data_IF_323082617346
#
_entry.id   IF_323082617346
#
_cell.length_a   1.000
_cell.length_b   1.000
_cell.length_c   1.000
_cell.angle_alpha   90.00
_cell.angle_beta   90.00
_cell.angle_gamma   90.00
#
_symmetry.space_group_name_H-M   'P 1'
#
loop_
_entity.id
_entity.type
_entity.pdbx_description
1 polymer ?
#
# COMPACT_ATOMS: atom_id res chain seq x y z
N UNK A 1 20.33 30.85 0.52
CA UNK A 1 20.06 29.63 -0.41
C UNK A 1 19.04 28.94 -0.09
N UNK A 2 17.84 29.11 -0.96
CA UNK A 2 16.54 28.26 -1.17
C UNK A 2 16.68 26.72 -1.73
N UNK A 3 16.66 25.57 -0.61
CA UNK A 3 16.93 24.62 -1.38
C UNK A 3 15.41 24.31 -2.38
N UNK A 4 15.59 23.61 -3.50
CA UNK A 4 15.10 23.35 -4.74
C UNK A 4 13.58 22.39 -4.66
N UNK A 5 12.56 22.59 -5.18
CA UNK A 5 11.17 22.05 -5.09
C UNK A 5 11.31 20.52 -5.40
N UNK A 6 10.82 19.63 -4.42
CA UNK A 6 10.51 18.21 -4.65
C UNK A 6 9.59 18.18 -5.29
N UNK A 7 9.53 17.72 -6.53
CA UNK A 7 8.94 17.15 -7.49
C UNK A 7 7.44 16.36 -6.69
N UNK A 8 6.07 16.62 -6.98
CA UNK A 8 4.98 15.65 -6.82
C UNK A 8 5.01 14.38 -7.12
N UNK A 9 5.31 13.64 -6.50
CA UNK A 9 4.90 12.34 -7.27
C UNK A 9 3.65 11.68 -7.49
N UNK A 10 3.71 11.65 -8.89
CA UNK A 10 2.19 10.60 -9.25
C UNK A 10 1.64 9.68 -8.67
N UNK A 11 0.40 9.51 -8.33
CA UNK A 11 -0.47 8.42 -7.38
C UNK A 11 0.00 6.75 -8.11
N UNK A 12 0.84 6.75 -8.84
CA UNK A 12 1.81 6.04 -10.14
C UNK A 12 2.84 5.36 -8.63
N UNK A 13 3.61 6.75 -8.58
CA UNK A 13 5.15 6.23 -8.05
C UNK A 13 5.09 5.85 -6.71
N UNK A 14 3.67 6.09 -6.04
CA UNK A 14 3.57 6.00 -4.61
C UNK A 14 3.98 3.95 -4.96
N UNK A 15 2.86 3.17 -5.29
CA UNK A 15 2.56 2.62 -5.29
C UNK A 15 3.79 1.60 -5.93
N UNK A 16 4.96 1.85 -6.26
CA UNK A 16 6.45 1.31 -6.66
C UNK A 16 6.97 1.06 -5.72
N UNK A 17 6.82 2.52 -4.14
CA UNK A 17 7.95 2.12 -2.78
C UNK A 17 7.68 1.07 -2.32
N UNK A 18 5.90 0.64 -2.38
CA UNK A 18 5.69 -0.59 -1.66
C UNK A 18 6.45 -1.71 -2.06
N UNK A 19 7.22 -2.15 -2.85
CA UNK A 19 8.20 -3.13 -3.63
C UNK A 19 8.97 -3.24 -2.99
N UNK A 20 9.83 -1.79 -2.46
CA UNK A 20 11.38 -1.73 -1.78
C UNK A 20 11.65 -2.19 -0.72
N UNK A 21 10.39 -2.78 -0.06
CA UNK A 21 10.36 -2.76 1.80
C UNK A 21 10.70 -4.05 1.55
N UNK A 22 10.85 -5.25 0.63
CA UNK A 22 10.97 -6.69 0.96
C UNK A 22 12.37 -7.08 0.59
N UNK A 23 13.69 -5.86 0.56
CA UNK A 23 14.66 -6.03 0.43
C UNK A 23 15.77 -6.41 1.72
N UNK A 24 15.02 -5.95 2.90
CA UNK A 24 15.83 -5.67 4.25
C UNK A 24 15.44 -7.37 5.38
N UNK A 25 15.85 -8.49 4.43
CA UNK A 25 16.37 -9.78 6.12
C UNK A 25 17.92 -9.87 5.88
N UNK A 26 18.05 -9.71 7.41
CA UNK A 26 19.48 -9.86 7.85
C UNK A 26 20.30 -10.88 7.56
N UNK A 27 20.78 -10.86 6.97
CA UNK A 27 22.10 -12.11 7.05
C UNK A 27 22.64 -12.75 8.46
N UNK A 28 21.99 -13.86 8.70
CA UNK A 28 22.56 -14.90 9.75
C UNK A 28 23.90 -15.14 8.98
N UNK A 29 24.94 -15.36 9.81
CA UNK A 29 26.60 -16.19 9.15
C UNK A 29 26.52 -17.58 10.09
N UNK A 30 26.89 -18.89 9.36
CA UNK A 30 27.54 -19.78 9.94
C UNK A 30 26.80 -21.03 10.88
N UNK A 31 26.34 -21.79 10.60
CA UNK A 31 26.82 -23.25 11.46
C UNK A 31 26.86 -24.93 10.78
N UNK A 32 27.67 -25.19 10.84
CA UNK A 32 27.85 -26.25 10.70
C UNK A 32 27.09 -27.60 9.29
N UNK A 33 27.83 -28.51 8.67
CA UNK A 33 28.10 -29.33 7.57
C UNK A 33 27.27 -30.41 8.27
N UNK A 34 26.34 -31.15 7.88
CA UNK A 34 25.99 -32.67 7.92
C UNK A 34 24.74 -33.15 8.07
N UNK A 35 23.94 -33.30 6.93
CA UNK A 35 22.85 -34.06 7.05
C UNK A 35 21.45 -32.42 6.25
N UNK A 36 21.60 -32.09 5.89
CA UNK A 36 20.63 -31.14 5.33
C UNK A 36 20.32 -31.02 3.10
N UNK A 37 21.20 -31.92 2.56
CA UNK A 37 21.19 -31.29 1.19
C UNK A 37 19.78 -32.17 0.33
N UNK A 38 18.65 -32.57 1.38
CA UNK A 38 17.56 -32.09 0.93
C UNK A 38 16.47 -31.22 0.97
N UNK A 39 16.55 -30.38 2.61
CA UNK A 39 15.97 -29.59 2.25
C UNK A 39 15.86 -27.87 2.08
N UNK A 40 17.17 -27.99 1.12
CA UNK A 40 17.55 -26.40 0.74
C UNK A 40 17.41 -26.59 -0.53
N UNK A 41 16.42 -28.15 -1.50
CA UNK A 41 16.00 -27.59 -2.73
C UNK A 41 14.39 -27.26 -2.83
N UNK A 42 13.99 -27.08 -1.70
CA UNK A 42 12.56 -26.51 -1.34
C UNK A 42 12.61 -25.08 -1.69
N UNK A 43 13.51 -24.63 -0.74
CA UNK A 43 13.56 -22.83 -0.77
C UNK A 43 13.61 -21.97 -1.73
N UNK A 44 14.77 -22.66 -2.48
CA UNK A 44 15.27 -21.61 -3.57
C UNK A 44 14.06 -22.04 -4.66
N UNK A 45 12.99 -23.06 -4.83
CA UNK A 45 11.50 -22.72 -5.81
C UNK A 45 10.99 -21.75 -5.40
N UNK A 46 10.63 -21.49 -4.25
CA UNK A 46 10.07 -20.46 -3.41
C UNK A 46 10.42 -18.74 -4.15
N UNK A 47 11.94 -18.47 -3.83
CA UNK A 47 12.44 -17.52 -4.41
C UNK A 47 11.72 -16.60 -5.49
N UNK A 48 12.05 -17.99 -6.52
CA UNK A 48 11.57 -17.85 -7.98
C UNK A 48 10.14 -17.41 -8.18
N UNK A 49 9.22 -17.81 -7.88
CA UNK A 49 7.93 -17.47 -8.13
C UNK A 49 7.37 -16.00 -7.72
N UNK A 50 7.79 -15.84 -6.14
CA UNK A 50 7.95 -13.95 -5.86
C UNK A 50 8.93 -13.66 -7.41
N UNK A 51 10.18 -13.69 -7.29
CA UNK A 51 10.64 -13.07 -8.25
C UNK A 51 10.32 -12.97 -9.74
N UNK A 52 9.55 -14.35 -10.15
CA UNK A 52 8.67 -14.21 -11.31
C UNK A 52 7.45 -13.35 -11.28
N UNK A 53 7.12 -13.19 -10.30
CA UNK A 53 5.72 -11.97 -9.88
C UNK A 53 6.08 -10.97 -9.99
N UNK A 54 6.67 -10.60 -9.62
CA UNK A 54 7.72 -9.38 -9.52
C UNK A 54 8.09 -9.01 -10.79
N UNK A 55 8.62 -9.63 -11.72
CA UNK A 55 9.36 -9.69 -12.94
C UNK A 55 8.21 -9.28 -13.98
N UNK A 56 7.32 -10.17 -13.62
CA UNK A 56 6.10 -9.53 -14.84
C UNK A 56 5.54 -8.57 -14.43
N UNK A 57 5.04 -7.93 -13.69
CA UNK A 57 4.71 -6.64 -12.55
C UNK A 57 5.40 -5.65 -13.16
N UNK A 58 7.16 -5.64 -13.48
CA UNK A 58 8.22 -4.51 -13.34
C UNK A 58 7.77 -4.82 -15.59
N UNK A 59 7.70 -5.68 -15.95
CA UNK A 59 7.62 -5.95 -17.82
C UNK A 59 6.09 -4.92 -17.78
N UNK A 60 5.29 -4.59 -17.29
CA UNK A 60 4.04 -4.66 -17.29
C UNK A 60 3.12 -5.85 -17.71
N UNK A 61 3.46 -6.66 -17.27
CA UNK A 61 2.10 -7.75 -17.80
C UNK A 61 1.34 -8.29 -16.07
N UNK A 62 0.21 -7.47 -16.25
CA UNK A 62 -0.20 -7.90 -14.64
C UNK A 62 -1.08 -9.29 -14.73
N UNK A 63 -1.61 -9.80 -16.30
CA UNK A 63 -2.29 -10.50 -16.62
C UNK A 63 -1.23 -11.75 -15.96
N UNK A 64 -0.47 -11.74 -16.74
CA UNK A 64 0.42 -12.89 -16.48
C UNK A 64 0.94 -13.24 -14.77
N UNK A 65 1.56 -12.66 -14.37
CA UNK A 65 1.26 -12.01 -13.12
C UNK A 65 0.32 -12.55 -12.07
N UNK A 66 -0.79 -11.87 -12.31
CA UNK A 66 -1.81 -12.47 -11.80
C UNK A 66 -2.07 -14.03 -11.72
N UNK A 67 -1.94 -14.36 -12.51
CA UNK A 67 -2.15 -15.88 -13.16
C UNK A 67 -0.95 -16.82 -12.63
N UNK A 68 0.19 -16.35 -12.24
CA UNK A 68 1.09 -17.01 -11.59
C UNK A 68 1.21 -16.93 -10.22
N UNK A 69 0.48 -15.78 -9.70
CA UNK A 69 -0.18 -15.58 -8.56
C UNK A 69 -0.85 -16.69 -7.54
N UNK A 70 -1.97 -17.15 -8.83
CA UNK A 70 -3.01 -17.99 -8.38
C UNK A 70 -2.77 -19.18 -8.76
N UNK A 71 -1.68 -19.66 -9.53
CA UNK A 71 -1.10 -20.99 -9.42
C UNK A 71 -0.21 -21.56 -8.26
N UNK A 72 0.33 -20.09 -7.72
CA UNK A 72 1.00 -20.50 -6.52
C UNK A 72 -0.01 -20.81 -5.38
N UNK A 73 -0.50 -19.48 -5.14
CA UNK A 73 -2.10 -19.42 -4.16
C UNK A 73 -2.87 -21.23 -3.97
N UNK A 74 -2.83 -21.54 -5.41
CA UNK A 74 -3.78 -23.04 -5.29
C UNK A 74 -2.80 -23.76 -4.39
N UNK A 75 -1.11 -23.77 -4.09
CA UNK A 75 -1.03 -24.95 -3.64
C UNK A 75 -0.59 -24.00 -2.31
N UNK A 76 -0.21 -23.39 -1.75
CA UNK A 76 -0.13 -22.48 -1.06
C UNK A 76 -1.30 -21.31 -0.66
N UNK A 77 -2.06 -21.65 -0.36
CA UNK A 77 -3.51 -20.59 0.03
C UNK A 77 -3.52 -19.40 1.00
N UNK A 78 -2.75 -19.69 1.58
CA UNK A 78 -2.16 -19.10 3.20
C UNK A 78 -0.81 -18.40 2.71
N UNK A 79 -0.46 -17.85 1.82
CA UNK A 79 1.00 -17.34 2.18
C UNK A 79 0.77 -16.06 2.09
N UNK A 80 1.22 -15.25 2.64
CA UNK A 80 0.69 -14.14 2.85
C UNK A 80 1.51 -13.23 2.12
N UNK A 81 2.39 -13.42 1.74
CA UNK A 81 3.21 -12.63 1.00
C UNK A 81 2.46 -12.57 -0.48
N UNK A 82 2.70 -13.88 -0.81
CA UNK A 82 2.10 -14.01 -2.65
C UNK A 82 0.30 -13.17 -2.51
N UNK A 83 -0.29 -13.66 -1.31
CA UNK A 83 -1.61 -13.02 -1.34
C UNK A 83 -1.80 -11.31 -1.31
N UNK A 84 -0.66 -10.98 -0.40
CA UNK A 84 -0.02 -9.46 -1.24
C UNK A 84 -0.13 -8.96 -2.30
N UNK A 85 1.00 -9.75 -2.74
CA UNK A 85 1.21 -9.11 -4.31
C UNK A 85 0.01 -9.47 -4.52
N UNK A 86 -0.89 -10.36 -5.08
CA UNK A 86 -2.58 -10.55 -5.66
C UNK A 86 -2.81 -9.27 -5.73
N UNK A 87 -3.34 -8.94 -4.14
CA UNK A 87 -3.92 -7.59 -4.02
C UNK A 87 -3.09 -6.40 -4.64
N UNK A 88 -1.76 -6.21 -4.52
CA UNK A 88 -1.58 -5.15 -5.42
C UNK A 88 -1.74 -5.12 -7.03
N UNK A 89 -1.22 -6.26 -7.79
CA UNK A 89 -1.93 -6.72 -8.94
C UNK A 89 -3.29 -6.48 -9.35
N UNK A 90 -4.33 -6.79 -8.17
CA UNK A 90 -5.77 -6.43 -8.83
C UNK A 90 -5.51 -4.86 -8.70
N UNK A 91 -4.65 -4.45 -7.51
CA UNK A 91 -5.30 -3.06 -7.28
C UNK A 91 -4.65 -2.20 -8.56
N UNK A 92 -3.81 -2.40 -9.26
CA UNK A 92 -2.97 -2.02 -10.29
C UNK A 92 -4.04 -2.09 -11.34
N UNK A 93 -4.27 -3.21 -11.62
CA UNK A 93 -5.01 -3.84 -13.12
C UNK A 93 -6.92 -2.99 -12.72
N UNK A 94 -6.53 -2.37 -11.67
CA UNK A 94 -8.18 -1.57 -11.55
C UNK A 94 -9.44 -2.11 -10.83
N UNK A 95 -9.21 -3.79 -10.58
CA UNK A 95 -10.02 -4.63 -10.31
C UNK A 95 -10.12 -4.01 -8.42
N UNK A 96 -10.39 -3.15 -8.39
CA UNK A 96 -10.23 -2.26 -6.57
C UNK A 96 -11.00 -3.39 -5.81
N UNK A 97 -12.64 -3.56 -6.28
CA UNK A 97 -13.22 -4.49 -5.12
C UNK A 97 -12.41 -5.70 -4.84
N UNK A 98 -11.98 -6.39 -5.96
CA UNK A 98 -11.03 -7.70 -5.70
C UNK A 98 -10.26 -7.38 -4.43
N UNK A 99 -9.46 -6.56 -5.12
CA UNK A 99 -8.00 -5.76 -4.25
C UNK A 99 -8.39 -5.57 -2.80
N UNK A 100 -9.64 -4.79 -2.60
CA UNK A 100 -9.84 -4.49 -1.03
C UNK A 100 -10.25 -6.25 -0.52
N UNK A 101 -11.02 -6.68 -1.23
CA UNK A 101 -11.80 -8.16 -0.33
C UNK A 101 -10.51 -8.82 -0.43
N UNK A 102 -8.99 -8.80 -0.38
CA UNK A 102 -7.87 -9.57 -0.64
C UNK A 102 -7.15 -8.82 0.38
N UNK A 103 -7.09 -7.96 0.84
CA UNK A 103 -6.59 -7.15 1.73
C UNK A 103 -7.38 -7.20 2.80
N UNK A 104 -8.41 -6.84 3.05
CA UNK A 104 -9.48 -7.66 3.95
C UNK A 104 -9.36 -8.83 4.57
N UNK A 105 -9.09 -9.74 3.73
CA UNK A 105 -8.74 -11.07 4.52
C UNK A 105 -7.43 -11.46 4.96
N UNK A 106 -6.77 -10.91 4.45
CA UNK A 106 -5.33 -10.59 4.72
C UNK A 106 -5.51 -9.80 5.96
N UNK A 107 -5.93 -8.97 6.27
CA UNK A 107 -5.83 -8.21 7.78
C UNK A 107 -6.58 -8.89 8.97
N UNK A 108 -7.37 -9.46 8.50
CA UNK A 108 -8.21 -11.10 9.22
C UNK A 108 -7.38 -12.22 10.23
N UNK A 109 -6.75 -12.59 8.75
CA UNK A 109 -5.52 -13.92 8.79
C UNK A 109 -4.51 -13.43 9.62
N UNK A 110 -3.58 -12.39 9.09
CA UNK A 110 -2.21 -11.28 9.71
C UNK A 110 -2.70 -10.29 10.40
N UNK A 111 -3.38 -10.39 11.54
CA UNK A 111 -3.60 -8.62 11.77
C UNK A 111 -2.24 -7.58 11.73
N UNK A 112 -0.52 -8.71 12.53
CA UNK A 112 0.26 -7.50 12.95
C UNK A 112 0.80 -7.02 11.27
N UNK A 113 0.74 -7.53 10.31
CA UNK A 113 1.10 -6.82 8.78
C UNK A 113 0.64 -5.47 8.72
N UNK A 114 1.26 -4.35 8.88
CA UNK A 114 0.80 -3.17 8.75
C UNK A 114 0.69 -2.33 7.37
N UNK A 115 1.10 -3.74 5.76
CA UNK A 115 1.39 -3.10 4.60
C UNK A 115 -0.24 -3.29 3.89
N UNK A 116 -1.21 -4.53 4.47
CA UNK A 116 -2.17 -4.24 3.64
C UNK A 116 -3.30 -3.42 4.32
N UNK A 117 -3.00 -3.09 5.46
CA UNK A 117 -3.69 -1.94 6.36
C UNK A 117 -3.74 -0.94 5.33
N UNK A 118 -2.27 -0.67 4.76
CA UNK A 118 -2.03 0.80 4.27
C UNK A 118 -2.44 0.62 2.43
N UNK A 119 -2.61 -0.25 1.99
CA UNK A 119 -3.36 -0.68 0.83
C UNK A 119 -4.52 -0.54 0.83
N UNK A 120 -5.20 -0.66 1.44
CA UNK A 120 -6.93 -1.07 1.94
C UNK A 120 -7.03 0.81 2.19
N UNK A 121 -6.28 1.43 2.70
CA UNK A 121 -6.18 2.95 3.15
C UNK A 121 -6.63 3.67 1.47
N UNK A 122 -5.43 3.41 1.08
CA UNK A 122 -5.32 3.99 -0.75
C UNK A 122 -6.66 3.72 -1.49
N UNK A 123 -6.53 2.52 -1.67
CA UNK A 123 -8.14 1.95 -1.78
C UNK A 123 -9.58 2.61 -1.59
N UNK A 124 -9.71 2.48 -0.39
CA UNK A 124 -10.58 3.67 0.02
C UNK A 124 -10.41 4.99 -0.73
N UNK A 125 -9.62 5.79 -0.39
CA UNK A 125 -9.25 7.12 -0.59
C UNK A 125 -9.42 7.24 -1.89
N UNK A 126 -9.15 6.38 -3.20
CA UNK A 126 -9.36 6.85 -4.58
C UNK A 126 -11.04 6.55 -4.42
N UNK A 127 -11.87 5.95 -3.64
CA UNK A 127 -12.79 5.58 -3.49
C UNK A 127 -13.43 7.06 -3.01
N UNK A 128 -13.20 7.82 -2.27
CA UNK A 128 -13.05 9.21 -1.38
C UNK A 128 -13.96 8.53 -0.10
N UNK A 129 -13.80 7.48 0.04
CA UNK A 129 -13.89 6.91 1.33
C UNK A 129 -13.31 7.40 2.55
N UNK A 130 -12.54 8.44 2.91
CA UNK A 130 -11.59 8.83 3.68
C UNK A 130 -11.67 8.63 5.22
N UNK A 131 -13.04 7.97 5.81
CA UNK A 131 -12.70 7.43 7.32
C UNK A 131 -12.17 6.35 6.74
N UNK A 132 -13.00 5.26 6.47
CA UNK A 132 -12.32 3.71 6.40
C UNK A 132 -11.12 4.30 5.90
N UNK A 133 -10.47 4.97 5.01
CA UNK A 133 -8.90 5.04 5.12
C UNK A 133 -8.13 5.75 6.49
N UNK A 134 -8.76 6.52 7.13
CA UNK A 134 -8.13 6.96 8.07
C UNK A 134 -8.13 6.00 8.91
N UNK A 135 -9.40 4.80 9.31
CA UNK A 135 -9.32 3.94 10.02
C UNK A 135 -8.11 2.77 10.03
N UNK A 136 -8.16 2.38 8.36
CA UNK A 136 -6.86 1.50 8.23
C UNK A 136 -5.82 1.82 8.25
N UNK A 137 -5.00 3.34 8.25
CA UNK A 137 -4.07 4.15 8.53
C UNK A 137 -3.35 3.91 10.16
N UNK A 138 -4.69 4.07 10.49
CA UNK A 138 -4.56 4.35 12.24
C UNK A 138 -3.63 2.94 12.59
N UNK A 139 -4.85 1.43 11.60
CA UNK A 139 -4.05 0.50 12.30
C UNK A 139 -2.81 -0.34 11.30
N UNK A 140 -2.57 0.58 10.32
CA UNK A 140 -1.03 0.35 9.67
C UNK A 140 0.16 0.40 10.49
N UNK A 141 -0.26 2.14 11.43
CA UNK A 141 0.31 2.99 12.52
C UNK A 141 0.76 2.18 13.56
N UNK A 142 -0.58 1.43 14.22
CA UNK A 142 -0.70 0.44 15.60
C UNK A 142 0.41 -0.69 15.30
N UNK A 143 0.34 -1.28 14.04
CA UNK A 143 1.03 -2.23 13.73
C UNK A 143 2.47 -2.49 13.94
N UNK A 144 2.72 -0.99 13.47
CA UNK A 144 4.19 -0.49 12.88
C UNK A 144 4.39 1.15 13.24
N UNK A 145 4.78 1.58 14.57
CA UNK A 145 4.65 3.06 14.41
C UNK A 145 5.74 3.79 13.72
N UNK A 146 6.76 3.30 13.49
CA UNK A 146 7.60 3.59 12.14
C UNK A 146 7.37 3.85 10.62
N UNK A 147 6.09 3.17 10.24
CA UNK A 147 5.92 3.02 8.76
C UNK A 147 5.39 4.38 8.84
N UNK A 148 6.36 5.30 7.70
CA UNK A 148 6.57 6.47 7.36
C UNK A 148 5.15 6.75 6.24
N UNK A 149 5.30 6.19 5.43
CA UNK A 149 4.44 6.10 4.18
C UNK A 149 2.92 6.25 4.74
N UNK A 150 2.63 5.51 6.11
CA UNK A 150 1.38 5.43 6.63
C UNK A 150 0.91 6.78 7.39
N UNK A 151 2.52 7.16 8.00
CA UNK A 151 1.82 8.62 8.44
C UNK A 151 1.88 9.44 7.38
N UNK A 152 2.15 9.48 6.64
CA UNK A 152 2.31 10.27 4.82
C UNK A 152 0.92 10.58 4.37
N UNK A 153 0.21 9.53 4.28
CA UNK A 153 -1.17 8.68 3.67
C UNK A 153 -2.16 9.73 4.90
N UNK A 154 -1.80 9.30 5.92
CA UNK A 154 -2.90 10.06 6.84
C UNK A 154 -2.66 11.27 6.66
N UNK A 155 -1.60 11.78 6.67
CA UNK A 155 -1.73 13.37 6.74
C UNK A 155 -2.65 13.43 5.47
N UNK A 156 -2.61 12.82 4.44
CA UNK A 156 -3.48 13.48 3.17
C UNK A 156 -4.98 12.96 3.27
N UNK A 157 -4.86 11.68 4.12
CA UNK A 157 -6.54 11.67 4.77
C UNK A 157 -6.99 12.79 5.27
N UNK A 158 -6.70 13.35 6.11
CA UNK A 158 -7.03 14.55 6.94
C UNK A 158 -7.12 15.94 6.36
N UNK A 159 -6.47 16.07 5.34
CA UNK A 159 -6.65 16.96 4.62
C UNK A 159 -7.89 17.04 3.85
N UNK A 160 -7.85 15.63 3.06
CA UNK A 160 -9.05 15.64 2.86
C UNK A 160 -10.54 15.48 3.52
N UNK A 161 -10.24 14.79 4.73
CA UNK A 161 -11.42 15.33 5.77
C UNK A 161 -11.39 16.69 6.01
N UNK A 162 -10.38 17.62 6.11
CA UNK A 162 -10.56 18.98 6.62
C UNK A 162 -10.97 19.76 5.28
N UNK A 163 -11.03 19.57 4.03
CA UNK A 163 -11.72 19.65 2.76
C UNK A 163 -13.57 19.59 2.79
N UNK A 164 -13.62 18.28 3.14
CA UNK A 164 -15.44 18.14 3.22
C UNK A 164 -15.98 18.96 4.35
N UNK A 165 -15.23 18.83 5.57
CA UNK A 165 -15.52 19.58 6.69
C UNK A 165 -15.91 21.21 6.49
N UNK A 166 -14.50 21.61 5.77
CA UNK A 166 -14.69 22.88 5.95
C UNK A 166 -15.70 23.37 4.75
N UNK A 167 -16.03 22.84 3.46
CA UNK A 167 -17.13 22.60 2.46
C UNK A 167 -18.32 22.97 3.15
N UNK A 168 -18.65 21.54 4.22
CA UNK A 168 -19.55 21.93 4.75
C UNK A 168 -20.23 22.90 5.44
N UNK A 169 -18.80 23.54 5.87
CA UNK A 169 -19.27 25.21 6.88
C UNK A 169 -19.44 26.06 6.18
N UNK A 170 -19.05 25.83 4.69
CA UNK A 170 -19.73 26.67 3.98
C UNK A 170 -21.02 26.66 3.50
N UNK A 171 -21.47 25.54 3.18
CA UNK A 171 -22.81 25.43 2.98
C UNK A 171 -24.37 25.64 3.63
N UNK A 172 -23.30 25.39 5.11
CA UNK A 172 -24.32 26.12 6.53
C UNK A 172 -23.67 27.92 6.93
N UNK A 173 -23.28 28.24 6.88
CA UNK A 173 -22.94 29.83 7.21
C UNK A 173 -21.95 30.33 5.32
N UNK A 174 -22.19 30.49 4.52
CA UNK A 174 -21.88 31.05 3.55
C UNK A 174 -21.18 32.46 3.55
N UNK A 175 -21.26 33.10 5.22
CA UNK A 175 -20.75 34.81 5.38
C UNK A 175 -19.52 34.20 5.73
N UNK A 176 -18.99 33.35 6.14
CA UNK A 176 -17.71 33.08 6.64
C UNK A 176 -16.66 33.06 6.09
N UNK A 177 -15.81 34.42 5.92
CA UNK A 177 -14.96 34.76 5.25
C UNK A 177 -13.58 34.11 5.35
N UNK A 178 -13.50 33.34 6.43
CA UNK A 178 -11.87 32.79 6.94
C UNK A 178 -12.18 30.89 6.44
N UNK A 179 -13.27 30.71 5.90
CA UNK A 179 -13.03 29.58 5.76
C UNK A 179 -12.96 28.71 3.99
N UNK A 180 -12.95 30.04 2.71
CA UNK A 180 -12.66 30.02 1.43
C UNK A 180 -10.59 29.86 1.57
N UNK A 181 -10.06 30.73 2.47
CA UNK A 181 -8.88 30.51 2.40
C UNK A 181 -8.43 29.10 2.93
N UNK A 182 -8.37 28.82 3.85
CA UNK A 182 -8.17 27.47 4.25
C UNK A 182 -8.83 25.99 3.10
N UNK A 183 -9.87 26.64 2.23
CA UNK A 183 -10.12 25.81 1.58
C UNK A 183 -8.83 25.65 0.09
N UNK A 184 -9.01 27.18 -0.21
CA UNK A 184 -7.75 27.32 -0.90
C UNK A 184 -6.24 26.32 -0.60
N UNK A 185 -5.87 26.38 0.85
CA UNK A 185 -4.23 26.10 1.25
C UNK A 185 -4.65 24.68 1.12
N UNK A 186 -5.78 24.14 1.48
CA UNK A 186 -5.71 22.18 1.27
C UNK A 186 -5.82 22.03 0.07
N UNK A 187 -6.27 22.93 -0.83
CA UNK A 187 -6.46 22.79 -2.62
C UNK A 187 -5.29 22.95 -2.89
N UNK A 188 -4.40 23.54 -3.00
CA UNK A 188 -2.68 23.84 -3.11
C UNK A 188 -2.04 22.83 -2.85
N UNK A 189 -2.33 22.02 -1.78
CA UNK A 189 -1.38 20.62 -1.01
C UNK A 189 -1.59 19.64 -2.17
N UNK A 190 -2.55 19.64 -2.75
CA UNK A 190 -2.78 18.56 -3.99
C UNK A 190 -2.49 19.16 -5.57
N UNK A 191 -2.50 20.42 -5.33
CA UNK A 191 -2.38 20.85 -7.22
C UNK A 191 -1.18 20.40 -7.90
N UNK A 192 -0.91 20.06 -8.75
CA UNK A 192 -0.04 19.51 -9.55
C UNK A 192 0.86 20.66 -10.13
N UNK A 193 2.57 20.55 -9.61
CA UNK A 193 3.43 21.34 -10.17
C UNK A 193 3.39 21.91 -11.77
#
# INVERSE_FOLDING_TARGET
RLGAPTIPRSPRSDMFQMIRFFRALPKKKHMTWGVLACALWTSAVHADDYSEVNRLLKAGQPAEALSKADQYLNSKPRDPQMRFLKGVILAETGKSSEAIQTFVKLTEDYPELPEPYNNLAVLYASQSQFEKARVALEMAIRTNPSYATAHENLGDVYAKLASQSYSKALQLDGSNTGVPTKLALIRNLFAPD
#
